data_IF_628307319415
#
_entry.id   IF_628307319415
#
_cell.length_a   1.000
_cell.length_b   1.000
_cell.length_c   1.000
_cell.angle_alpha   90.00
_cell.angle_beta   90.00
_cell.angle_gamma   90.00
#
_symmetry.space_group_name_H-M   'P 1'
#
loop_
_entity.id
_entity.type
_entity.pdbx_description
1 polymer ?
#
# COMPACT_ATOMS: atom_id res chain seq x y z
N UNK A 1 -7.02 -8.62 11.72
CA UNK A 1 -6.15 -7.49 10.40
C UNK A 1 -7.38 -7.28 9.72
N UNK A 2 -7.61 -5.98 10.02
CA UNK A 2 -8.73 -5.33 9.83
C UNK A 2 -8.52 -5.24 8.19
N UNK A 3 -9.66 -5.16 7.19
CA UNK A 3 -9.89 -5.05 5.94
C UNK A 3 -9.82 -4.03 5.87
N UNK A 4 -8.89 -3.12 5.11
CA UNK A 4 -8.69 -1.95 4.71
C UNK A 4 -10.03 -2.08 3.15
N UNK A 5 -10.96 -1.13 3.33
CA UNK A 5 -11.66 -0.58 2.04
C UNK A 5 -11.10 0.00 0.82
N UNK A 6 -11.14 -0.09 -0.14
CA UNK A 6 -10.44 1.06 -1.53
C UNK A 6 -11.88 1.15 -1.93
N UNK A 7 -11.62 2.73 -1.51
CA UNK A 7 -12.89 3.64 -2.43
C UNK A 7 -12.00 4.53 -3.48
N UNK A 8 -12.45 4.45 -4.62
CA UNK A 8 -11.73 5.58 -5.62
C UNK A 8 -10.40 5.20 -5.47
N UNK A 9 -9.69 4.78 -5.53
CA UNK A 9 -8.38 4.56 -5.22
C UNK A 9 -7.59 4.80 -4.11
N UNK A 10 -8.42 5.33 -3.22
CA UNK A 10 -7.97 5.95 -1.63
C UNK A 10 -7.91 4.42 -0.86
N UNK A 11 -7.34 4.12 -0.52
CA UNK A 11 -7.43 2.93 1.38
C UNK A 11 -7.66 3.77 2.51
N UNK A 12 -8.80 3.44 2.91
CA UNK A 12 -9.36 3.92 3.40
C UNK A 12 -9.29 3.06 5.27
N UNK A 13 -8.64 2.91 6.10
CA UNK A 13 -8.45 2.49 6.78
C UNK A 13 -9.36 2.59 8.28
N UNK A 14 -10.32 1.95 8.92
CA UNK A 14 -10.57 2.33 10.05
C UNK A 14 -9.67 2.94 10.95
N UNK A 15 -10.09 4.57 11.80
CA UNK A 15 -9.01 4.89 11.81
C UNK A 15 -8.84 3.84 13.37
N UNK A 16 -7.03 3.99 13.58
CA UNK A 16 -6.65 3.22 14.41
C UNK A 16 -7.29 3.74 15.81
N UNK A 17 -7.72 5.05 16.26
CA UNK A 17 -8.63 5.97 16.98
C UNK A 17 -9.73 5.39 17.95
N UNK A 18 -10.46 5.10 16.74
CA UNK A 18 -11.72 4.41 17.65
C UNK A 18 -11.34 2.68 18.34
N UNK A 19 -9.86 2.33 18.55
CA UNK A 19 -9.74 1.44 19.01
C UNK A 19 -8.80 1.80 19.89
N UNK A 20 -7.78 1.90 20.08
CA UNK A 20 -6.54 3.01 20.71
C UNK A 20 -6.91 3.84 21.80
N UNK A 21 -6.33 3.82 22.82
CA UNK A 21 -5.80 5.07 23.32
C UNK A 21 -4.71 5.85 22.95
N UNK A 22 -5.21 7.31 23.35
CA UNK A 22 -4.39 8.65 22.95
C UNK A 22 -2.98 7.99 22.34
N UNK A 23 -2.82 8.17 20.80
CA UNK A 23 -1.23 8.08 20.44
C UNK A 23 -0.48 9.08 21.64
N UNK A 24 1.25 8.17 21.77
CA UNK A 24 1.82 9.25 22.50
C UNK A 24 2.34 10.20 21.85
N UNK A 25 3.18 10.93 22.08
CA UNK A 25 4.05 12.15 20.92
C UNK A 25 5.20 11.23 20.69
N UNK A 26 5.69 11.27 19.79
CA UNK A 26 6.73 10.68 18.97
C UNK A 26 6.68 10.29 17.27
N UNK A 27 8.10 10.20 17.19
CA UNK A 27 7.60 9.43 15.61
C UNK A 27 7.38 7.85 15.55
N UNK A 28 6.76 8.02 14.71
CA UNK A 28 5.80 6.90 14.02
C UNK A 28 6.52 6.56 12.51
N UNK A 29 6.15 5.09 12.09
CA UNK A 29 6.39 4.75 10.35
C UNK A 29 4.99 4.17 10.23
N UNK A 30 4.88 4.21 9.46
CA UNK A 30 3.76 3.34 8.11
C UNK A 30 3.94 2.74 7.45
N UNK A 31 3.63 1.53 7.34
CA UNK A 31 4.44 0.67 6.28
C UNK A 31 2.77 0.09 5.41
N UNK A 32 2.83 -0.25 4.43
CA UNK A 32 2.34 -0.29 3.32
C UNK A 32 2.77 -1.24 2.58
N UNK A 33 1.93 -2.49 2.13
CA UNK A 33 2.48 -3.48 1.29
C UNK A 33 1.32 -3.88 0.39
N UNK A 34 1.46 -3.84 -0.77
CA UNK A 34 0.31 -4.52 -1.75
C UNK A 34 1.68 -5.50 -2.72
N UNK A 35 0.85 -6.43 -2.37
CA UNK A 35 0.98 -7.22 -3.64
C UNK A 35 0.62 -7.47 -5.20
N UNK A 36 1.86 -7.26 -6.06
CA UNK A 36 1.03 -6.76 -7.56
C UNK A 36 1.23 -8.53 -7.93
N UNK A 37 -0.10 -9.11 -8.43
CA UNK A 37 -0.65 -10.09 -8.62
C UNK A 37 -0.21 -10.80 -9.78
N UNK A 38 0.20 -11.80 -10.06
CA UNK A 38 0.97 -12.22 -11.19
C UNK A 38 -0.65 -12.10 -12.91
N UNK A 39 -1.82 -11.93 -12.30
CA UNK A 39 -2.46 -11.81 -13.26
C UNK A 39 -3.08 -10.01 -13.27
N UNK A 40 -2.90 -9.29 -14.92
CA UNK A 40 -3.38 -8.06 -14.01
C UNK A 40 -5.11 -7.95 -14.73
N UNK A 41 -5.71 -7.11 -14.11
CA UNK A 41 -6.79 -6.92 -14.88
C UNK A 41 -6.90 -5.50 -15.71
N UNK A 42 -7.57 -6.24 -17.31
CA UNK A 42 -7.66 -5.10 -18.48
C UNK A 42 -7.77 -3.72 -18.15
N UNK A 43 -8.54 -3.60 -17.20
CA UNK A 43 -8.99 -2.21 -17.09
C UNK A 43 -8.07 -1.47 -16.66
N UNK A 44 -7.05 -2.01 -15.74
CA UNK A 44 -5.86 -1.08 -15.08
C UNK A 44 -4.70 -1.24 -16.21
N UNK A 45 -4.45 -2.11 -17.36
CA UNK A 45 -3.73 -1.59 -18.47
C UNK A 45 -4.12 -0.77 -19.31
N UNK A 46 -5.57 -1.00 -19.59
CA UNK A 46 -6.48 -0.15 -20.46
C UNK A 46 -6.40 1.35 -20.01
N UNK A 47 -6.22 1.72 -18.47
CA UNK A 47 -5.77 3.35 -17.93
C UNK A 47 -4.52 3.31 -17.88
N UNK A 48 -3.74 2.89 -17.79
CA UNK A 48 -2.04 2.73 -16.92
C UNK A 48 -1.68 3.07 -18.23
N UNK A 49 -1.69 2.08 -19.54
CA UNK A 49 -0.81 1.92 -20.57
C UNK A 49 0.20 1.19 -20.76
N UNK A 50 0.48 0.61 -18.94
CA UNK A 50 1.72 -0.32 -18.71
C UNK A 50 1.27 -1.83 -17.79
N UNK A 51 1.94 -2.85 -18.37
CA UNK A 51 1.96 -3.63 -17.51
C UNK A 51 3.22 -3.84 -16.33
N UNK A 52 2.26 -4.68 -15.17
CA UNK A 52 2.74 -4.36 -13.99
C UNK A 52 3.89 -4.99 -13.79
N UNK A 53 4.70 -6.19 -14.66
CA UNK A 53 5.99 -6.45 -14.47
C UNK A 53 6.81 -5.19 -15.17
N UNK A 54 6.50 -3.99 -16.24
CA UNK A 54 7.07 -3.14 -16.28
C UNK A 54 6.98 -1.76 -15.12
N UNK A 55 5.99 -1.86 -14.28
CA UNK A 55 6.26 -1.19 -13.34
C UNK A 55 7.31 -0.81 -12.50
N UNK A 56 7.97 0.69 -12.80
CA UNK A 56 9.04 0.87 -11.91
C UNK A 56 9.17 2.08 -10.92
N UNK A 57 10.11 2.19 -10.28
CA UNK A 57 10.12 3.18 -9.65
C UNK A 57 10.70 3.18 -7.65
N UNK A 58 11.36 4.20 -6.88
CA UNK A 58 11.32 3.63 -5.75
C UNK A 58 10.76 2.59 -4.86
N UNK A 59 9.41 2.64 -5.22
CA UNK A 59 8.38 1.96 -4.19
C UNK A 59 8.36 0.47 -4.79
N UNK A 60 8.74 -0.04 -5.63
CA UNK A 60 9.05 -1.50 -6.29
C UNK A 60 9.71 -2.57 -5.84
N UNK A 61 9.03 -3.33 -5.00
CA UNK A 61 10.43 -4.81 -4.68
C UNK A 61 10.05 -5.55 -5.61
N UNK A 62 10.70 -6.15 -6.29
CA UNK A 62 10.70 -7.37 -7.45
C UNK A 62 10.95 -8.83 -6.46
N UNK A 63 12.10 -8.37 -5.92
CA UNK A 63 12.42 -9.86 -5.63
C UNK A 63 12.64 -9.61 -3.80
N UNK A 64 11.68 -10.46 -3.31
CA UNK A 64 11.14 -10.61 -1.71
C UNK A 64 10.81 -11.27 -1.11
N UNK A 65 10.07 -11.61 0.29
CA UNK A 65 9.53 -12.52 0.55
C UNK A 65 7.83 -13.12 0.13
N UNK A 66 7.73 -11.51 -0.30
CA UNK A 66 6.30 -11.61 -0.46
C UNK A 66 5.80 -11.35 -1.86
N UNK A 67 7.17 -12.29 -2.82
CA UNK A 67 7.22 -11.66 -4.43
C UNK A 67 6.98 -10.16 -4.70
N UNK A 68 6.85 -9.70 -5.77
CA UNK A 68 6.34 -8.79 -6.90
C UNK A 68 5.29 -7.57 -5.69
N UNK A 69 5.80 -6.48 -5.20
CA UNK A 69 5.39 -5.79 -4.04
C UNK A 69 5.41 -4.67 -4.01
N UNK A 70 4.59 -3.47 -3.99
CA UNK A 70 4.70 -2.20 -3.85
C UNK A 70 4.85 -1.65 -2.35
N UNK A 71 6.00 -0.77 -2.20
CA UNK A 71 6.07 -0.57 -0.70
C UNK A 71 6.50 0.74 -0.32
N UNK A 72 5.43 0.95 0.35
CA UNK A 72 5.38 2.43 0.91
C UNK A 72 5.89 2.67 1.96
N UNK A 73 6.27 3.77 2.49
CA UNK A 73 6.88 3.42 3.74
C UNK A 73 7.05 5.48 4.50
N UNK A 74 5.92 6.04 5.16
CA UNK A 74 6.08 7.29 5.49
C UNK A 74 6.26 7.38 6.99
N UNK A 75 7.06 8.45 7.53
CA UNK A 75 7.67 8.77 9.01
C UNK A 75 6.64 9.86 9.19
N UNK A 76 6.09 10.00 10.23
CA UNK A 76 5.35 11.26 10.77
C UNK A 76 5.51 11.00 12.41
N UNK A 77 5.56 12.48 12.94
CA UNK A 77 5.63 12.53 14.30
C UNK A 77 3.88 13.03 14.63
N UNK A 78 3.25 12.57 15.68
CA UNK A 78 2.51 13.04 16.52
C UNK A 78 2.97 14.25 17.78
#
# INVERSE_FOLDING_TARGET
>A
MDEAIVEDGTFIFQSLAEQIKPLKAGTYTVELFVALPSTQHEEFRNKAGIEYENLGGPCIVREGLLGPTIVYEQKFSI
#
